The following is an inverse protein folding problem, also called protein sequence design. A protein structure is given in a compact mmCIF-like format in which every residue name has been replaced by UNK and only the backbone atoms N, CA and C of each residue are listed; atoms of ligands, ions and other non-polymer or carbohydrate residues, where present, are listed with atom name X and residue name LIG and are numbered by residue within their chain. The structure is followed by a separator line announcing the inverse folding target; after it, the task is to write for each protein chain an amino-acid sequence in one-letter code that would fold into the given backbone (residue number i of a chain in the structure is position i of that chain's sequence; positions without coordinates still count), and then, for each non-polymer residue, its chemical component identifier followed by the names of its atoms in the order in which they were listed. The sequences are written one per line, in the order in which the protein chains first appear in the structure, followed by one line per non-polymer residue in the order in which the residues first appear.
data_IF_362502404823
#
_entry.id   IF_362502404823
#
_cell.length_a   1.000
_cell.length_b   1.000
_cell.length_c   1.000
_cell.angle_alpha   90.00
_cell.angle_beta   90.00
_cell.angle_gamma   90.00
#
_symmetry.space_group_name_H-M   'P 1'
#
loop_
_entity.id
_entity.type
_entity.pdbx_description
1 polymer ?
#
# COMPACT_ATOMS: atom_id res chain seq x y z
N UNK A 1 2.09 2.24 -13.08
CA UNK A 1 0.90 1.90 -12.49
C UNK A 1 0.82 0.43 -13.20
N UNK A 2 0.12 -0.57 -12.50
CA UNK A 2 0.29 -1.54 -12.52
C UNK A 2 -1.20 -2.14 -13.43
N UNK A 3 -1.92 -0.94 -14.16
CA UNK A 3 -3.26 -1.59 -15.68
C UNK A 3 -2.80 -1.39 -16.58
N UNK A 4 -3.77 -1.52 -17.56
CA UNK A 4 -3.44 -1.31 -18.84
C UNK A 4 -4.22 -0.35 -18.96
N UNK A 5 -5.40 -0.10 -18.39
CA UNK A 5 -6.22 0.94 -18.77
C UNK A 5 -4.97 2.37 -17.90
N UNK A 6 -4.22 2.35 -17.21
CA UNK A 6 -3.18 3.52 -16.62
C UNK A 6 -2.16 3.45 -17.69
N UNK A 7 -1.58 2.43 -17.49
CA UNK A 7 -0.57 2.63 -18.85
C UNK A 7 -1.02 2.98 -20.25
N UNK A 8 -2.18 2.91 -20.90
CA UNK A 8 -2.98 3.19 -21.74
C UNK A 8 -3.36 5.05 -21.73
N UNK A 9 -3.95 5.52 -20.23
CA UNK A 9 -3.97 6.85 -20.20
C UNK A 9 -2.91 7.94 -19.80
N UNK A 10 -1.98 7.36 -19.44
CA UNK A 10 -0.68 7.93 -19.27
C UNK A 10 -0.07 8.08 -20.97
N UNK A 11 0.24 6.73 -21.77
CA UNK A 11 0.45 7.24 -22.82
C UNK A 11 -0.11 8.40 -23.81
N UNK A 12 -1.51 7.68 -23.70
CA UNK A 12 -1.90 9.04 -24.44
C UNK A 12 -2.15 10.36 -24.14
N UNK A 13 -2.15 11.09 -22.44
CA UNK A 13 -2.03 11.98 -21.84
C UNK A 13 -0.38 12.51 -22.64
N UNK A 14 0.34 11.71 -22.52
CA UNK A 14 1.98 12.42 -23.09
C UNK A 14 1.96 12.64 -24.50
N UNK A 15 1.47 12.00 -25.08
CA UNK A 15 1.35 12.20 -27.03
C UNK A 15 0.56 13.49 -27.02
N UNK A 16 -0.82 13.88 -26.35
CA UNK A 16 -1.73 14.64 -26.34
C UNK A 16 -1.19 16.34 -25.90
N UNK A 17 -0.44 16.02 -25.02
CA UNK A 17 0.09 17.61 -23.82
C UNK A 17 1.44 17.35 -24.24
N UNK A 18 1.96 16.54 -24.84
CA UNK A 18 3.73 16.59 -25.31
C UNK A 18 4.34 16.84 -23.70
N UNK A 19 4.12 16.21 -22.99
CA UNK A 19 4.68 15.85 -21.98
C UNK A 19 5.76 15.15 -21.73
N UNK A 20 6.79 15.28 -21.22
CA UNK A 20 7.69 14.43 -20.57
C UNK A 20 7.61 13.59 -19.65
N UNK A 21 8.41 12.06 -20.19
CA UNK A 21 7.43 10.92 -19.59
C UNK A 21 8.35 9.65 -19.45
N UNK A 22 8.53 10.01 -18.13
CA UNK A 22 9.38 8.19 -17.75
C UNK A 22 8.53 7.34 -17.37
N UNK A 23 9.44 6.07 -18.05
CA UNK A 23 7.91 4.76 -17.98
C UNK A 23 9.43 3.93 -16.93
N UNK A 24 9.05 3.87 -15.53
CA UNK A 24 9.57 2.83 -14.94
C UNK A 24 9.20 1.42 -15.73
N UNK A 25 10.33 1.06 -15.57
CA UNK A 25 9.89 -0.65 -15.89
C UNK A 25 10.18 -1.53 -14.63
N UNK A 26 9.30 -2.15 -14.48
CA UNK A 26 8.74 -2.96 -13.25
C UNK A 26 9.13 -4.67 -13.71
N UNK A 27 9.96 -5.39 -13.25
CA UNK A 27 10.87 -6.79 -13.85
C UNK A 27 9.45 -7.48 -13.26
N UNK A 28 9.25 -8.52 -14.21
CA UNK A 28 8.05 -9.56 -13.89
C UNK A 28 8.62 -10.52 -12.27
N UNK A 29 9.88 -11.03 -12.22
CA UNK A 29 10.31 -11.89 -11.68
C UNK A 29 11.22 -10.96 -10.33
N UNK A 30 10.84 -10.68 -9.01
CA UNK A 30 11.35 -9.83 -8.00
C UNK A 30 12.53 -10.24 -6.89
N UNK A 31 12.86 -11.55 -6.87
CA UNK A 31 13.41 -12.29 -6.08
C UNK A 31 15.08 -12.62 -6.13
N UNK A 32 15.21 -12.29 -7.88
CA UNK A 32 16.74 -12.75 -8.21
C UNK A 32 17.01 -11.49 -8.10
N UNK A 33 18.86 -11.39 -7.69
CA UNK A 33 19.14 -10.26 -7.58
C UNK A 33 19.96 -9.72 -8.96
N UNK A 34 19.55 -10.09 -10.13
CA UNK A 34 19.45 -9.11 -11.28
C UNK A 34 18.70 -8.75 -11.66
N UNK A 35 17.38 -9.28 -11.37
CA UNK A 35 15.90 -7.92 -11.04
C UNK A 35 16.24 -6.93 -10.06
N UNK A 36 16.66 -7.07 -8.82
CA UNK A 36 16.74 -6.26 -8.20
C UNK A 36 17.90 -5.13 -9.27
N UNK A 37 19.24 -5.48 -9.22
CA UNK A 37 20.03 -4.48 -9.84
C UNK A 37 19.09 -3.61 -10.77
N UNK A 38 18.34 -4.13 -11.84
CA UNK A 38 17.69 -3.78 -13.06
C UNK A 38 16.98 -2.41 -12.15
N UNK A 39 15.80 -3.11 -11.08
CA UNK A 39 14.86 -2.29 -10.61
C UNK A 39 16.26 -0.85 -10.22
N UNK A 40 17.12 -1.13 -9.79
CA UNK A 40 17.99 0.10 -9.38
C UNK A 40 18.27 0.81 -10.39
N UNK A 41 19.01 0.64 -11.21
CA UNK A 41 18.92 1.18 -12.31
C UNK A 41 17.68 1.99 -13.29
N UNK A 42 16.75 1.47 -13.26
CA UNK A 42 15.36 2.38 -13.25
C UNK A 42 15.35 2.78 -12.29
N UNK A 43 15.43 3.13 -11.00
CA UNK A 43 15.48 4.36 -10.48
C UNK A 43 17.10 5.81 -10.86
N UNK A 44 17.61 4.95 -10.76
CA UNK A 44 19.07 6.11 -11.59
C UNK A 44 18.21 6.56 -12.28
N UNK A 45 17.97 6.07 -13.68
CA UNK A 45 17.47 6.40 -14.94
C UNK A 45 16.58 7.78 -14.61
N UNK A 46 15.00 7.20 -13.69
CA UNK A 46 14.58 8.17 -13.54
C UNK A 46 14.50 9.40 -12.54
N UNK A 47 16.05 9.42 -11.85
CA UNK A 47 17.01 10.40 -11.45
C UNK A 47 17.31 11.52 -12.45
N UNK A 48 18.16 11.06 -13.13
CA UNK A 48 18.34 11.25 -15.25
C UNK A 48 17.94 11.97 -15.46
N UNK A 49 16.27 11.26 -15.51
CA UNK A 49 15.33 12.05 -16.15
C UNK A 49 15.04 13.18 -16.04
N UNK A 50 14.26 13.22 -14.51
CA UNK A 50 14.34 14.40 -13.80
C UNK A 50 15.19 15.23 -13.83
N UNK A 51 16.57 15.45 -13.25
CA UNK A 51 17.71 16.06 -13.95
C UNK A 51 17.41 17.19 -14.99
N UNK A 52 17.99 16.16 -15.97
CA UNK A 52 17.37 16.42 -17.32
C UNK A 52 16.10 17.32 -17.66
N UNK A 53 15.35 17.11 -17.26
CA UNK A 53 13.63 18.12 -17.12
C UNK A 53 13.76 19.00 -16.52
N UNK A 54 14.58 18.88 -15.34
CA UNK A 54 14.08 20.23 -14.45
C UNK A 54 15.82 20.74 -14.55
N UNK A 55 16.97 20.66 -14.83
CA UNK A 55 17.96 21.22 -15.52
C UNK A 55 18.84 21.21 -13.58
N UNK A 56 18.16 20.98 -12.75
CA UNK A 56 18.65 20.38 -11.16
C UNK A 56 18.86 18.95 -10.78
N UNK A 57 20.21 18.73 -10.10
CA UNK A 57 20.59 18.23 -9.97
C UNK A 57 20.00 17.55 -8.48
N UNK A 58 19.98 16.23 -8.51
CA UNK A 58 19.32 15.94 -7.50
C UNK A 58 20.02 15.98 -6.09
N UNK A 59 19.09 16.47 -5.37
CA UNK A 59 19.43 16.72 -3.72
C UNK A 59 19.34 15.04 -2.66
N UNK A 60 20.34 14.62 -2.57
CA UNK A 60 20.42 13.46 -1.81
C UNK A 60 20.07 13.56 -0.46
N UNK A 61 20.26 14.88 0.15
CA UNK A 61 19.89 15.65 1.36
C UNK A 61 18.61 15.63 1.94
N UNK A 62 17.95 16.23 0.93
CA UNK A 62 16.77 16.41 0.83
C UNK A 62 15.92 14.85 0.67
N UNK A 63 16.37 13.91 -0.18
CA UNK A 63 15.70 13.07 -0.17
C UNK A 63 15.87 12.13 0.82
N UNK A 64 17.13 11.79 1.56
CA UNK A 64 17.68 11.44 2.88
C UNK A 64 16.39 12.13 3.89
N UNK A 65 16.34 12.99 4.27
CA UNK A 65 15.48 14.04 5.08
C UNK A 65 13.90 13.28 5.23
N UNK A 66 13.50 13.10 3.34
CA UNK A 66 12.55 12.62 3.18
C UNK A 66 11.94 11.09 3.42
N UNK A 67 13.09 10.39 2.92
CA UNK A 67 13.28 8.99 3.54
C UNK A 67 12.79 8.71 5.01
N UNK A 68 13.57 9.85 5.86
CA UNK A 68 13.89 9.31 7.92
C UNK A 68 12.22 9.55 7.92
N UNK A 69 11.13 10.68 7.70
CA UNK A 69 9.99 10.37 7.34
C UNK A 69 9.21 9.75 7.44
N UNK A 70 9.45 9.09 5.99
CA UNK A 70 8.69 8.07 5.38
C UNK A 70 8.54 6.41 6.76
N UNK A 71 10.61 5.95 6.76
CA UNK A 71 10.32 4.89 7.62
C UNK A 71 9.91 5.25 8.74
N UNK A 72 9.58 6.40 9.51
CA UNK A 72 8.74 6.31 10.68
C UNK A 72 7.16 6.66 10.56
N UNK A 73 6.85 7.03 9.62
CA UNK A 73 5.22 6.59 9.26
C UNK A 73 4.66 5.24 8.62
N UNK A 74 6.58 4.94 8.05
CA UNK A 74 6.30 2.95 7.74
C UNK A 74 6.34 2.14 9.09
N UNK A 75 6.76 2.39 10.55
CA UNK A 75 6.90 2.09 11.47
C UNK A 75 5.70 1.85 12.46
N UNK A 76 4.68 3.24 12.08
CA UNK A 76 3.49 3.62 12.73
C UNK A 76 2.65 2.39 11.60
N UNK A 77 2.67 2.43 10.56
CA UNK A 77 1.62 1.69 9.58
C UNK A 77 1.56 0.16 10.00
N UNK A 78 3.07 -0.46 10.29
CA UNK A 78 3.41 -1.42 10.64
C UNK A 78 2.84 -1.71 12.23
N UNK A 79 2.72 -1.23 12.76
CA UNK A 79 2.44 -1.46 14.41
C UNK A 79 0.72 -1.32 14.45
N UNK A 80 0.12 -0.77 13.87
CA UNK A 80 -1.32 0.00 13.66
C UNK A 80 -1.76 -1.56 13.09
N UNK A 81 -0.78 -2.26 12.01
CA UNK A 81 -1.44 -3.80 11.17
C UNK A 81 -1.08 -4.57 12.27
N UNK A 82 -0.02 -5.35 12.96
CA UNK A 82 -0.01 -5.66 14.25
C UNK A 82 -1.19 -5.73 15.51
N UNK A 83 -1.37 -4.51 15.60
CA UNK A 83 -2.69 -4.35 16.51
C UNK A 83 -3.82 -4.59 16.03
N UNK A 84 -4.08 -4.69 14.83
CA UNK A 84 -5.33 -5.37 13.94
C UNK A 84 -5.27 -6.77 14.09
N UNK A 85 -4.33 -6.96 14.26
CA UNK A 85 -4.16 -8.66 14.29
C UNK A 85 -4.52 -9.58 15.37
N UNK A 86 -4.62 -8.66 16.62
CA UNK A 86 -5.17 -9.42 18.17
C UNK A 86 -6.70 -9.09 18.14
N UNK A 87 -6.95 -9.55 19.35
CA UNK A 87 -8.45 -9.72 19.45
C UNK A 87 -9.03 -8.08 19.63
N UNK A 88 -8.30 -7.17 20.00
CA UNK A 88 -8.59 -5.97 19.68
C UNK A 88 -8.23 -5.05 18.73
N UNK A 89 -8.76 -4.80 17.43
CA UNK A 89 -8.54 -4.31 16.43
C UNK A 89 -8.86 -3.13 16.50
N UNK A 90 -8.12 -1.76 16.02
CA UNK A 90 -8.43 -0.83 16.39
C UNK A 90 -8.52 0.46 15.27
N UNK A 91 -8.83 -0.08 14.08
CA UNK A 91 -8.92 0.66 12.98
C UNK A 91 -8.91 -0.30 12.07
N UNK A 92 -10.53 -0.23 11.66
CA UNK A 92 -11.90 -0.72 10.75
C UNK A 92 -12.29 0.24 9.63
N UNK A 93 -12.70 -1.09 8.63
CA UNK A 93 -14.13 -0.20 7.94
C UNK A 93 -13.06 1.25 7.14
N UNK A 94 -14.13 2.18 6.97
CA UNK A 94 -14.09 3.42 5.99
C UNK A 94 -13.15 4.31 6.72
N UNK A 95 -12.97 4.24 8.05
CA UNK A 95 -11.67 4.75 8.98
C UNK A 95 -10.58 4.84 8.42
N UNK A 96 -10.35 3.35 8.19
CA UNK A 96 -9.11 2.86 7.73
C UNK A 96 -8.74 3.24 6.69
N UNK A 97 -10.05 3.10 5.38
CA UNK A 97 -9.28 3.35 3.97
C UNK A 97 -9.44 5.14 3.52
N UNK A 98 -10.20 6.06 4.37
CA UNK A 98 -9.59 7.47 4.44
C UNK A 98 -8.37 7.74 4.90
N UNK A 99 -8.03 7.33 6.28
CA UNK A 99 -6.76 7.47 6.96
C UNK A 99 -5.68 7.00 6.01
N UNK A 100 -5.83 5.88 5.19
CA UNK A 100 -4.52 5.75 4.36
C UNK A 100 -4.78 6.75 3.16
N UNK A 101 -5.59 6.84 2.71
CA UNK A 101 -5.86 7.43 1.02
C UNK A 101 -5.39 8.81 1.31
N UNK A 102 -5.83 9.69 2.71
CA UNK A 102 -5.02 10.81 3.06
C UNK A 102 -4.01 10.94 3.35
N UNK A 103 -3.07 10.00 4.41
CA UNK A 103 -2.01 9.92 4.67
C UNK A 103 -1.21 9.68 3.96
N UNK A 104 -1.58 8.06 3.16
CA UNK A 104 -0.38 7.37 2.36
C UNK A 104 -0.17 8.15 0.71
N UNK A 105 -1.56 8.26 0.24
CA UNK A 105 -1.34 8.68 -1.03
C UNK A 105 -1.32 10.16 -1.18
N UNK A 106 -1.98 11.18 -0.21
CA UNK A 106 -1.57 12.97 -0.75
C UNK A 106 -0.57 13.26 -0.13
N UNK A 107 -0.07 12.67 0.94
CA UNK A 107 0.81 13.39 1.61
C UNK A 107 2.71 13.00 1.39
N UNK A 108 2.22 12.02 1.00
CA UNK A 108 4.00 11.25 0.60
C UNK A 108 5.15 11.08 1.26
N UNK A 109 4.93 11.86 2.78
CA UNK A 109 5.84 11.86 3.87
C UNK A 109 6.62 12.96 3.70
N UNK A 110 6.11 14.08 3.21
CA UNK A 110 6.64 15.26 2.68
C UNK A 110 6.36 16.10 4.16
N UNK A 111 4.80 16.21 4.29
CA UNK A 111 4.64 17.26 5.41
C UNK A 111 4.64 16.52 6.92
N UNK A 112 5.53 17.08 7.90
CA UNK A 112 5.52 17.12 9.03
C UNK A 112 4.57 17.17 10.27
N UNK A 113 3.32 17.62 9.50
CA UNK A 113 1.86 17.59 10.55
C UNK A 113 1.49 16.24 10.21
N UNK A 114 1.02 15.18 9.00
CA UNK A 114 1.00 14.29 8.78
C UNK A 114 1.65 13.28 10.06
N UNK A 115 2.76 12.96 10.09
CA UNK A 115 3.70 12.73 11.03
C UNK A 115 3.19 12.46 12.42
N UNK A 116 3.06 13.71 12.74
CA UNK A 116 2.76 14.26 14.26
C UNK A 116 0.94 13.74 14.00
N UNK A 117 0.31 13.59 13.07
CA UNK A 117 -1.33 13.20 13.08
C UNK A 117 -0.89 11.90 13.51
N UNK A 118 -0.14 11.04 12.54
CA UNK A 118 0.19 9.87 12.68
C UNK A 118 0.47 9.03 13.51
N UNK A 119 1.48 9.92 14.69
CA UNK A 119 1.82 9.71 15.93
C UNK A 119 0.72 9.53 17.11
N UNK A 120 -0.07 10.32 16.65
CA UNK A 120 -1.21 10.65 17.33
C UNK A 120 -2.42 9.57 17.64
N UNK A 121 -2.40 9.85 16.35
CA UNK A 121 -3.58 8.03 16.38
C UNK A 121 -2.75 7.18 16.51
N UNK A 122 -1.57 6.50 16.14
CA UNK A 122 -0.70 5.13 17.45
C UNK A 122 -0.62 5.27 18.20
N UNK A 123 -0.91 6.54 19.16
CA UNK A 123 -0.66 6.65 20.99
C UNK A 123 -2.62 5.91 21.33
N UNK A 124 -3.63 6.79 19.98
CA UNK A 124 -5.30 6.36 20.40
C UNK A 124 -5.25 4.60 20.41
N UNK A 125 -4.72 4.51 19.56
CA UNK A 125 -4.73 2.65 19.30
C UNK A 125 -4.36 2.24 20.15
N UNK A 126 -3.33 2.05 20.36
CA UNK A 126 -2.33 1.53 21.44
C UNK A 126 -2.62 1.89 23.26
N UNK A 127 -3.45 2.91 23.18
CA UNK A 127 -4.25 3.08 24.43
C UNK A 127 -5.61 1.97 24.55
N UNK A 128 -6.59 1.99 23.48
CA UNK A 128 -7.38 0.68 23.56
C UNK A 128 -6.91 -0.10 22.84
N UNK A 129 -5.71 -0.92 22.68
CA UNK A 129 -5.48 -1.96 22.74
C UNK A 129 -4.92 -2.25 24.14
N UNK A 130 -4.46 -1.28 24.54
CA UNK A 130 -3.52 -1.60 26.07
C UNK A 130 -4.81 -1.79 27.13
N UNK A 131 -6.19 -1.15 26.58
CA UNK A 131 -7.50 -1.47 27.26
C UNK A 131 -8.27 -2.46 26.76
N UNK A 132 -7.60 -3.13 25.83
CA UNK A 132 -8.76 -4.59 25.84
C UNK A 132 -9.57 -3.71 25.24
N UNK A 133 -9.71 -2.99 24.57
CA UNK A 133 -10.88 -2.26 23.98
C UNK A 133 -11.00 -2.64 22.29
N UNK A 134 -11.71 -3.18 22.14
CA UNK A 134 -11.77 -2.77 20.38
C UNK A 134 -12.52 -1.89 19.87
N UNK A 135 -12.30 -1.35 18.27
CA UNK A 135 -12.98 0.08 18.00
C UNK A 135 -14.68 -0.16 17.57
N UNK A 136 -14.56 -1.58 17.20
CA UNK A 136 -15.80 -1.81 16.95
C UNK A 136 -16.52 -3.24 18.17
N UNK A 137 -17.06 -2.55 19.12
CA UNK A 137 -17.64 -3.08 20.36
C UNK A 137 -18.89 -4.43 19.51
N UNK A 138 -19.43 -4.09 19.05
CA UNK A 138 -19.81 -5.58 18.48
C UNK A 138 -19.78 -6.29 16.71
N UNK A 139 -18.33 -5.82 17.16
CA UNK A 139 -17.86 -6.97 15.62
C UNK A 139 -18.10 -8.49 15.97
N UNK A 140 -18.55 -9.01 15.06
CA UNK A 140 -19.10 -10.43 15.15
C UNK A 140 -18.24 -11.24 14.21
N UNK A 141 -17.65 -10.61 13.01
CA UNK A 141 -16.85 -11.18 12.30
C UNK A 141 -15.77 -10.18 11.27
N UNK A 142 -14.92 -10.84 11.89
CA UNK A 142 -13.29 -10.61 11.31
C UNK A 142 -13.21 -10.55 9.58
N UNK A 143 -13.61 -9.42 8.61
CA UNK A 143 -13.53 -9.23 7.41
C UNK A 143 -11.78 -9.53 6.86
N UNK A 144 -11.39 -9.83 5.81
CA UNK A 144 -10.75 -9.35 5.12
C UNK A 144 -11.26 -8.96 3.71
N UNK A 145 -11.20 -7.22 3.59
CA UNK A 145 -11.64 -6.77 2.08
C UNK A 145 -10.20 -7.44 0.77
N UNK A 146 -10.60 -7.81 -0.26
CA UNK A 146 -9.82 -8.40 -0.97
C UNK A 146 -10.25 -7.71 -2.75
N UNK A 147 -9.04 -6.92 -3.35
CA UNK A 147 -9.41 -6.10 -4.20
C UNK A 147 -9.47 -4.82 -4.31
N UNK A 148 -9.97 -3.70 -5.10
CA UNK A 148 -10.23 -2.37 -4.44
C UNK A 148 -10.93 -2.19 -4.00
N UNK A 149 -11.22 -1.45 -2.72
CA UNK A 149 -12.29 -0.75 -1.84
C UNK A 149 -13.50 -0.45 -2.95
N UNK A 150 -15.09 -0.42 -2.05
CA UNK A 150 -16.31 0.15 -2.91
C UNK A 150 -15.59 1.86 -2.70
N UNK A 151 -14.86 2.43 -3.09
CA UNK A 151 -14.66 3.90 -2.33
C UNK A 151 -16.02 4.49 -3.08
N UNK A 152 -16.32 3.81 -4.31
CA UNK A 152 -17.93 4.85 -4.59
C UNK A 152 -18.54 4.43 -3.80
N UNK A 153 -19.17 3.62 -2.80
CA UNK A 153 -19.88 3.46 -2.12
C UNK A 153 -19.59 3.71 -0.48
N UNK A 154 -18.69 5.14 0.05
CA UNK A 154 -18.48 4.85 1.08
C UNK A 154 -19.02 4.61 2.12
N UNK A 155 -20.48 4.48 2.37
CA UNK A 155 -21.34 4.14 3.26
C UNK A 155 -21.35 2.47 3.81
N UNK A 156 -21.10 1.84 2.84
CA UNK A 156 -20.94 0.47 2.77
C UNK A 156 -20.53 0.15 4.07
N UNK A 157 -19.15 0.35 4.04
CA UNK A 157 -18.30 -0.42 5.48
C UNK A 157 -19.10 -0.02 6.71
N UNK A 158 -19.73 1.37 6.96
CA UNK A 158 -20.24 2.05 8.55
C UNK A 158 -21.85 0.85 8.36
N UNK A 159 -22.21 0.80 7.25
CA UNK A 159 -23.87 -0.27 7.18
C UNK A 159 -23.36 -1.71 7.59
N UNK A 160 -22.00 -2.21 7.14
CA UNK A 160 -21.76 -3.94 7.53
C UNK A 160 -21.00 -3.78 8.72
N UNK A 161 -20.52 -3.02 9.48
CA UNK A 161 -19.96 -2.42 10.96
C UNK A 161 -21.24 -2.31 11.84
N UNK A 162 -22.31 -1.26 11.34
CA UNK A 162 -23.30 -1.39 12.32
C UNK A 162 -24.70 -2.31 12.50
N UNK A 163 -24.86 -2.32 10.84
CA UNK A 163 -26.22 -3.59 11.34
C UNK A 163 -25.34 -5.08 10.85
N UNK A 164 -24.37 -5.33 10.75
CA UNK A 164 -23.85 -6.90 10.62
C UNK A 164 -23.02 -7.14 11.47
N UNK A 165 -22.16 -6.37 12.00
CA UNK A 165 -20.97 -6.45 13.33
C UNK A 165 -19.81 -7.20 12.25
N UNK A 166 -19.98 -6.99 10.90
CA UNK A 166 -18.35 -7.36 9.79
C UNK A 166 -17.40 -6.02 9.59
N UNK A 167 -16.40 -6.58 10.48
CA UNK A 167 -15.53 -5.56 10.52
C UNK A 167 -14.12 -5.74 9.63
N UNK A 168 -14.00 -4.66 9.06
CA UNK A 168 -13.14 -5.30 7.88
C UNK A 168 -11.80 -4.93 8.90
N UNK A 169 -10.78 -5.96 8.89
CA UNK A 169 -9.48 -6.03 9.86
C UNK A 169 -8.52 -5.91 9.17
N UNK A 170 -8.06 -5.93 7.94
CA UNK A 170 -7.39 -6.09 6.97
C UNK A 170 -7.71 -5.57 5.29
N UNK A 171 -6.85 -5.47 4.46
CA UNK A 171 -7.44 -5.59 3.10
C UNK A 171 -6.22 -5.47 2.36
N UNK A 172 -6.29 -5.55 0.75
CA UNK A 172 -5.40 -5.94 -0.06
C UNK A 172 -4.51 -4.96 -0.07
N UNK A 173 -4.73 -3.74 0.22
CA UNK A 173 -4.15 -2.59 0.21
C UNK A 173 -3.14 -1.84 1.69
N UNK A 174 -3.52 -2.41 2.38
CA UNK A 174 -3.14 -2.52 3.57
C UNK A 174 -1.71 -3.30 4.18
N UNK A 175 -1.00 -4.03 3.14
CA UNK A 175 -0.42 -4.81 3.16
C UNK A 175 0.69 -3.87 2.58
N UNK A 176 1.58 -3.29 3.28
CA UNK A 176 2.70 -2.13 3.02
C UNK A 176 4.36 -2.78 2.91
N UNK A 177 4.95 -2.93 2.73
CA UNK A 177 6.20 -3.15 2.73
C UNK A 177 6.93 -2.85 3.62
N UNK A 178 7.69 -3.50 4.62
CA UNK A 178 8.28 -3.83 6.10
C UNK A 178 9.75 -3.10 5.72
N UNK A 179 9.96 -2.94 4.62
CA UNK A 179 11.66 -2.30 4.39
C UNK A 179 11.77 -0.84 4.77
N UNK A 180 13.16 -1.01 5.71
CA UNK A 180 13.23 0.74 5.94
C UNK A 180 14.57 0.99 5.15
N UNK A 181 14.31 2.37 4.59
CA UNK A 181 15.10 2.52 3.64
C UNK A 181 16.20 3.10 4.55
N UNK A 182 17.60 3.04 3.87
CA UNK A 182 19.08 3.66 4.62
C UNK A 182 18.87 4.85 3.58
N UNK A 183 19.40 5.41 4.97
CA UNK A 183 19.20 7.58 5.03
C UNK A 183 20.58 7.82 5.15
N UNK A 184 21.67 7.27 4.42
CA UNK A 184 23.27 7.72 4.79
C UNK A 184 23.72 7.44 3.49
N UNK A 185 23.76 6.42 2.97
CA UNK A 185 24.62 5.46 1.43
C UNK A 185 23.52 5.55 0.21
N UNK A 186 23.53 6.44 -0.53
CA UNK A 186 22.63 6.52 -1.84
C UNK A 186 22.48 5.03 -2.81
N UNK A 187 23.54 4.46 -2.63
CA UNK A 187 22.88 2.89 -3.31
C UNK A 187 22.41 2.41 -2.49
N UNK A 188 22.86 2.17 -1.40
CA UNK A 188 21.67 1.11 -0.03
C UNK A 188 20.07 1.71 -0.25
N UNK A 189 20.27 3.39 -0.19
CA UNK A 189 18.94 3.67 -0.51
C UNK A 189 18.11 3.18 -1.76
N UNK A 190 18.30 3.29 -2.62
CA UNK A 190 17.85 3.23 -4.22
C UNK A 190 17.48 1.51 -3.95
N UNK A 191 18.28 0.55 -3.38
CA UNK A 191 18.17 -0.58 -3.06
C UNK A 191 17.61 -1.66 -2.44
N UNK A 192 17.28 -0.44 -1.40
CA UNK A 192 16.18 -0.54 -0.38
C UNK A 192 15.00 -0.10 -1.13
N UNK A 193 14.83 1.01 -1.57
CA UNK A 193 13.90 1.74 -2.77
C UNK A 193 13.19 0.85 -3.48
N UNK A 194 13.82 0.44 -4.03
CA UNK A 194 13.91 -0.44 -5.25
C UNK A 194 13.30 -1.92 -4.71
N UNK A 195 13.66 -2.26 -3.69
CA UNK A 195 13.09 -3.70 -2.97
C UNK A 195 11.76 -3.50 -2.50
N UNK A 196 11.55 -2.47 -1.65
CA UNK A 196 9.84 -1.94 -1.24
C UNK A 196 9.40 -1.76 -2.62
N UNK A 197 9.85 -1.00 -3.02
CA UNK A 197 8.48 -0.71 -3.87
C UNK A 197 8.26 -2.13 -4.72
N UNK A 198 9.21 -2.89 -4.98
CA UNK A 198 8.33 -4.40 -5.67
C UNK A 198 7.87 -5.06 -5.00
N UNK A 199 7.88 -4.71 -3.68
CA UNK A 199 6.97 -5.49 -2.28
C UNK A 199 5.54 -4.89 -1.70
N UNK A 200 5.35 -3.96 -2.57
CA UNK A 200 3.63 -3.04 -2.68
C UNK A 200 3.25 -4.06 -3.22
N UNK A 201 1.57 -4.27 -2.62
CA UNK A 201 0.73 -5.19 -3.01
C UNK A 201 0.28 -5.47 -4.43
N UNK A 202 -0.24 -4.69 -5.00
CA UNK A 202 -0.44 -4.44 -6.74
C UNK A 202 0.52 -4.82 -7.50
N UNK A 203 1.95 -4.45 -7.30
CA UNK A 203 3.51 -4.64 -7.63
C UNK A 203 3.65 -6.41 -7.66
N UNK A 204 3.20 -6.81 -6.04
CA UNK A 204 3.81 -7.97 -5.66
C UNK A 204 3.04 -9.22 -6.65
N UNK A 205 1.82 -8.88 -6.91
CA UNK A 205 0.57 -9.44 -7.63
C UNK A 205 0.47 -9.85 -9.11
N UNK A 206 1.09 -8.36 -9.82
CA UNK A 206 1.00 -8.52 -11.34
C UNK A 206 2.68 -9.41 -11.70
N UNK A 207 3.14 -9.67 -10.72
CA UNK A 207 4.38 -10.33 -10.89
C UNK A 207 4.40 -12.05 -10.90
N UNK A 208 3.34 -12.68 -10.53
CA UNK A 208 3.47 -13.68 -10.02
C UNK A 208 2.19 -14.83 -10.81
N UNK A 209 1.75 -15.67 -10.88
CA UNK A 209 0.80 -16.29 -10.81
C UNK A 209 -0.74 -16.04 -10.00
N UNK A 210 -1.74 -16.22 -10.35
CA UNK A 210 -2.65 -16.35 -9.58
C UNK A 210 -2.89 -16.74 -7.96
N UNK A 211 -2.01 -17.82 -8.28
CA UNK A 211 -1.43 -18.22 -7.05
C UNK A 211 -0.58 -17.49 -6.11
N UNK A 212 0.15 -16.56 -6.10
CA UNK A 212 0.63 -15.81 -5.49
C UNK A 212 -0.51 -15.15 -4.96
N UNK A 213 -1.51 -14.45 -5.58
CA UNK A 213 -2.45 -13.98 -4.52
C UNK A 213 -3.26 -14.63 -3.53
N UNK A 214 -3.37 -15.45 -4.33
CA UNK A 214 -4.38 -16.32 -3.43
C UNK A 214 -4.05 -17.09 -2.28
N UNK A 215 -2.06 -17.18 -2.21
CA UNK A 215 -1.64 -17.45 -1.09
C UNK A 215 -1.39 -16.48 -0.14
N UNK A 216 -1.53 -15.14 -0.61
CA UNK A 216 -1.21 -14.22 0.33
C UNK A 216 -2.16 -13.76 0.72
N UNK A 217 -3.51 -14.02 0.14
CA UNK A 217 -5.07 -13.68 1.00
C UNK A 217 -5.25 -14.58 2.11
N UNK A 218 -4.53 -16.14 1.62
CA UNK A 218 -4.81 -17.04 2.87
C UNK A 218 -3.69 -16.94 4.21
N UNK A 219 -2.82 -16.28 3.76
CA UNK A 219 -1.62 -15.71 4.58
C UNK A 219 -2.46 -14.71 5.72
N UNK A 220 -3.10 -13.91 5.17
CA UNK A 220 -3.96 -12.55 5.39
C UNK A 220 -4.52 -13.11 6.18
N UNK A 221 -5.73 -13.51 5.51
CA UNK A 221 -6.93 -14.36 6.44
C UNK A 221 -6.57 -15.23 7.66
N UNK A 222 -5.39 -16.28 7.69
CA UNK A 222 -4.63 -16.64 9.11
C UNK A 222 -3.97 -15.56 10.22
N UNK A 223 -3.31 -14.30 9.62
CA UNK A 223 -2.91 -13.59 10.76
C UNK A 223 -3.88 -12.79 11.05
N UNK A 224 -4.57 -12.35 10.78
CA UNK A 224 -5.87 -11.06 11.35
C UNK A 224 -7.09 -12.46 11.66
N UNK A 225 -6.73 -13.47 11.67
CA UNK A 225 -8.37 -14.68 12.40
C UNK A 225 -9.04 -14.00 12.01
N UNK A 226 -9.37 -13.83 9.96
CA UNK A 226 -10.37 -14.31 9.22
C UNK A 226 -11.61 -14.93 9.41
N UNK A 227 -12.80 -14.68 9.76
CA UNK A 227 -13.78 -15.77 9.37
C UNK A 227 -14.93 -14.93 7.66
N UNK A 228 -14.22 -13.90 7.57
CA UNK A 228 -15.06 -13.56 6.59
C UNK A 228 -13.52 -12.80 5.56
N UNK A 229 -14.26 -12.98 4.07
CA UNK A 229 -13.54 -12.27 2.55
C UNK A 229 -14.31 -11.22 1.97
N UNK A 230 -14.41 -10.49 1.63
CA UNK A 230 -15.56 -9.31 1.07
C UNK A 230 -14.24 -9.44 0.07
N UNK A 231 -14.70 -9.47 -1.20
CA UNK A 231 -13.87 -9.56 -2.83
C UNK A 231 -14.97 -8.68 -3.66
N UNK A 232 -14.40 -7.31 -4.10
CA UNK A 232 -14.96 -6.42 -4.54
C UNK A 232 -14.40 -6.53 -6.30
N UNK A 233 -15.70 -7.04 -7.17
CA UNK A 233 -15.55 -7.45 -8.58
C UNK A 233 -15.67 -5.79 -9.16
N UNK A 234 -14.82 -5.22 -9.49
CA UNK A 234 -14.62 -4.04 -10.39
C UNK A 234 -14.16 -3.83 -11.88
N UNK A 235 -14.87 -4.11 -12.85
CA UNK A 235 -15.36 -3.97 -14.06
C UNK A 235 -14.37 -3.62 -15.20
N UNK A 236 -13.26 -2.69 -14.48
CA UNK A 236 -12.22 -2.17 -15.20
C UNK A 236 -10.70 -2.83 -15.07
N UNK A 237 -11.20 -3.64 -13.95
CA UNK A 237 -9.71 -4.38 -13.47
C UNK A 237 -9.55 -5.95 -13.64
N UNK A 238 -9.30 -6.25 -15.09
CA UNK A 238 -9.41 -7.56 -15.84
C UNK A 238 -8.28 -8.29 -15.20
N UNK A 239 -7.42 -8.52 -14.20
CA UNK A 239 -6.58 -8.98 -13.32
C UNK A 239 -7.25 -9.87 -12.07
N UNK A 240 -8.41 -8.93 -11.53
CA UNK A 240 -8.95 -9.59 -10.15
C UNK A 240 -10.24 -9.74 -10.65
N UNK A 241 -10.81 -9.42 -11.29
CA UNK A 241 -12.23 -10.06 -12.18
C UNK A 241 -11.85 -11.21 -12.99
N UNK A 242 -11.05 -11.42 -13.65
CA UNK A 242 -9.96 -12.81 -13.92
C UNK A 242 -9.89 -13.81 -13.14
N UNK A 243 -9.85 -13.29 -12.20
CA UNK A 243 -9.54 -14.55 -10.67
C UNK A 243 -10.50 -14.69 -9.56
N UNK A 244 -11.83 -14.71 -10.06
CA UNK A 244 -12.94 -14.14 -9.18
C UNK A 244 -13.15 -16.02 -9.03
N UNK A 245 -13.18 -16.47 -10.42
CA UNK A 245 -13.69 -18.04 -10.36
C UNK A 245 -12.40 -19.28 -9.37
N UNK A 246 -11.41 -18.68 -8.97
CA UNK A 246 -10.00 -19.02 -8.40
C UNK A 246 -10.58 -19.10 -7.05
N UNK A 247 -11.05 -17.90 -6.36
CA UNK A 247 -11.24 -17.35 -5.20
C UNK A 247 -12.54 -18.50 -4.48
N UNK A 248 -13.61 -18.41 -5.48
CA UNK A 248 -14.38 -19.44 -5.17
C UNK A 248 -14.09 -20.74 -4.49
#
# INVERSE_FOLDING_TARGET
MPCDGSVATTAYQDRYFNLPTYYYGVPIRYNEDAVQNYAVEELRGLIRFIEEQTGETFDWDAFFKAMKVYNRETEYELQKWEVNRTPYPQMTGETFWIYRMFFYHLSGGMDPHFLDTDRRVNRIMMRGYQQKKPCAPAMRHRCVEWSCPANFYPDFSVWAENCWGINVVASMESLISDIIINTEDPDRALADLARSYQRTTMRKHTKGGYANVLDELWVVCKQYNADMVLMYDQISCKGMDGLRGVFE
#
